data_IF_352701395020
#
_entry.id   IF_352701395020
#
_cell.length_a   1.000
_cell.length_b   1.000
_cell.length_c   1.000
_cell.angle_alpha   90.00
_cell.angle_beta   90.00
_cell.angle_gamma   90.00
#
_symmetry.space_group_name_H-M   'P 1'
#
loop_
_entity.id
_entity.type
_entity.pdbx_description
1 polymer ?
#
# COMPACT_ATOMS: atom_id res chain seq x y z
N UNK A 1 -28.96 -21.94 -5.46
CA UNK A 1 -28.40 -21.75 -6.68
C UNK A 1 -28.27 -20.51 -7.37
N UNK A 2 -27.07 -19.98 -8.05
CA UNK A 2 -26.81 -18.52 -8.38
C UNK A 2 -27.49 -18.50 -9.55
N UNK A 3 -28.28 -19.82 -9.94
CA UNK A 3 -28.47 -19.60 -12.06
C UNK A 3 -27.41 -19.92 -12.51
N UNK A 4 -27.47 -19.94 -14.16
CA UNK A 4 -26.82 -19.21 -15.04
C UNK A 4 -26.97 -18.11 -15.98
N UNK A 5 -25.32 -17.25 -15.88
CA UNK A 5 -25.15 -16.05 -16.31
C UNK A 5 -25.40 -16.18 -17.86
N UNK A 6 -26.85 -15.09 -18.25
CA UNK A 6 -27.24 -14.86 -19.60
C UNK A 6 -25.83 -14.43 -21.18
N UNK A 7 -25.00 -14.17 -20.60
CA UNK A 7 -23.56 -13.42 -20.89
C UNK A 7 -22.36 -14.41 -21.28
N UNK A 8 -22.27 -15.16 -20.32
CA UNK A 8 -21.53 -16.22 -20.58
C UNK A 8 -22.14 -17.52 -20.48
N UNK A 9 -22.99 -17.79 -20.71
CA UNK A 9 -23.93 -19.24 -20.72
C UNK A 9 -23.23 -20.04 -19.77
N UNK A 10 -22.53 -19.82 -18.48
CA UNK A 10 -22.46 -20.63 -17.94
C UNK A 10 -23.20 -20.59 -16.02
N UNK A 11 -22.47 -21.54 -15.44
CA UNK A 11 -23.16 -21.42 -14.07
C UNK A 11 -22.14 -20.03 -13.43
N UNK A 12 -23.21 -19.41 -12.81
CA UNK A 12 -22.68 -17.84 -11.82
C UNK A 12 -21.59 -18.52 -10.89
N UNK A 13 -21.79 -19.73 -10.10
CA UNK A 13 -21.01 -20.55 -9.15
C UNK A 13 -19.90 -20.44 -9.39
N UNK A 14 -19.56 -20.96 -10.92
CA UNK A 14 -18.55 -21.66 -11.63
C UNK A 14 -17.51 -20.17 -11.70
N UNK A 15 -18.19 -19.48 -12.11
CA UNK A 15 -17.53 -18.21 -12.77
C UNK A 15 -17.15 -17.25 -11.32
N UNK A 16 -17.82 -16.96 -10.19
CA UNK A 16 -17.55 -16.70 -8.71
C UNK A 16 -16.05 -17.25 -8.54
N UNK A 17 -16.25 -18.78 -8.24
CA UNK A 17 -15.28 -19.72 -7.70
C UNK A 17 -13.83 -19.43 -8.70
N UNK A 18 -13.96 -19.40 -10.09
CA UNK A 18 -12.76 -19.47 -10.63
C UNK A 18 -12.16 -17.98 -10.63
N UNK A 19 -12.35 -17.22 -10.64
CA UNK A 19 -12.10 -15.10 -10.05
C UNK A 19 -11.63 -15.20 -8.81
N UNK A 20 -12.64 -15.94 -7.61
CA UNK A 20 -12.10 -15.61 -6.29
C UNK A 20 -10.66 -15.79 -5.87
N UNK A 21 -9.64 -16.37 -6.53
CA UNK A 21 -8.30 -16.76 -6.15
C UNK A 21 -7.34 -15.81 -6.57
N UNK A 22 -7.34 -15.38 -8.28
CA UNK A 22 -6.88 -13.92 -8.20
C UNK A 22 -7.26 -12.53 -7.87
N UNK A 23 -8.56 -12.63 -7.18
CA UNK A 23 -9.13 -10.89 -6.58
C UNK A 23 -8.76 -11.58 -5.00
N UNK A 24 -8.41 -12.52 -4.77
CA UNK A 24 -7.72 -12.66 -2.86
C UNK A 24 -6.10 -12.18 -3.16
N UNK A 25 -5.69 -12.99 -4.09
CA UNK A 25 -3.84 -12.64 -4.08
C UNK A 25 -4.18 -11.46 -4.47
N UNK A 26 -4.41 -10.52 -5.63
CA UNK A 26 -4.32 -9.26 -5.50
C UNK A 26 -4.61 -8.56 -4.26
N UNK A 27 -5.91 -8.68 -3.81
CA UNK A 27 -5.86 -8.06 -2.70
C UNK A 27 -5.29 -8.14 -1.47
N UNK A 28 -4.57 -9.19 -1.29
CA UNK A 28 -3.34 -9.48 0.22
C UNK A 28 -2.78 -8.79 -0.45
N UNK A 29 -1.85 -8.90 -1.95
CA UNK A 29 -0.74 -8.27 -2.41
C UNK A 29 -0.55 -6.64 -2.23
N UNK A 30 -2.16 -6.46 -2.51
CA UNK A 30 -2.30 -4.72 -2.18
C UNK A 30 -1.90 -4.12 -1.38
N UNK A 31 -2.81 -5.14 -0.04
CA UNK A 31 -2.96 -4.55 1.71
C UNK A 31 -1.38 -4.72 2.30
N UNK A 32 -0.76 -5.35 1.80
CA UNK A 32 0.89 -6.27 2.05
C UNK A 32 1.70 -4.68 1.71
N UNK A 33 1.49 -4.07 0.73
CA UNK A 33 2.29 -3.34 -0.37
C UNK A 33 1.73 -1.87 0.67
N UNK A 34 0.68 -1.94 0.44
CA UNK A 34 0.24 -0.70 1.51
C UNK A 34 0.57 -0.50 2.77
N UNK A 35 0.52 -1.55 3.74
CA UNK A 35 1.15 -1.73 4.91
C UNK A 35 2.55 -1.63 4.93
N UNK A 36 3.04 -2.18 3.99
CA UNK A 36 4.50 -2.42 4.35
C UNK A 36 5.01 -0.42 3.60
N UNK A 37 4.54 0.12 2.66
CA UNK A 37 4.86 1.48 2.59
C UNK A 37 3.96 2.30 3.58
N UNK A 38 3.36 2.29 3.73
CA UNK A 38 2.63 3.13 4.89
C UNK A 38 3.02 3.10 5.83
N UNK A 39 2.97 2.38 6.54
CA UNK A 39 3.36 2.08 8.27
C UNK A 39 5.32 2.41 7.90
N UNK A 40 6.34 2.40 7.01
CA UNK A 40 7.71 2.45 7.16
C UNK A 40 7.63 3.95 6.87
N UNK A 41 6.53 4.27 5.60
CA UNK A 41 7.03 5.58 6.25
C UNK A 41 6.27 6.88 7.02
N UNK A 42 5.25 6.25 7.55
CA UNK A 42 5.03 6.93 8.55
C UNK A 42 5.69 6.74 10.30
N UNK A 43 6.76 5.36 10.08
CA UNK A 43 7.34 5.26 11.67
C UNK A 43 8.33 6.46 11.17
N UNK A 44 9.49 6.53 9.97
CA UNK A 44 10.24 7.12 9.74
C UNK A 44 10.18 8.92 10.07
N UNK A 45 8.95 9.13 9.20
CA UNK A 45 8.08 10.73 9.75
C UNK A 45 7.81 10.97 11.19
N UNK A 46 7.45 10.22 11.93
CA UNK A 46 7.27 10.26 13.26
C UNK A 46 8.55 10.53 13.83
N UNK A 47 9.47 9.31 13.59
CA UNK A 47 11.09 9.53 14.38
C UNK A 47 11.57 11.07 14.27
N UNK A 48 11.39 11.05 13.02
CA UNK A 48 12.06 12.22 12.23
C UNK A 48 10.90 13.75 12.21
N UNK A 49 10.12 13.90 13.18
CA UNK A 49 9.52 14.85 13.47
C UNK A 49 9.93 16.40 12.92
N UNK A 50 9.54 16.87 12.43
CA UNK A 50 9.27 18.49 12.45
C UNK A 50 11.31 18.62 11.44
N UNK A 51 11.71 17.52 10.94
CA UNK A 51 12.73 17.84 9.83
C UNK A 51 12.55 17.62 8.61
N UNK A 52 13.43 17.96 7.23
CA UNK A 52 13.08 17.87 5.80
C UNK A 52 12.70 16.74 5.81
N UNK A 53 13.08 15.56 6.18
CA UNK A 53 12.48 13.98 6.08
C UNK A 53 10.95 13.35 6.20
N UNK A 54 10.61 13.91 7.21
CA UNK A 54 9.45 14.03 7.73
C UNK A 54 8.23 15.13 6.88
N UNK A 55 8.57 16.16 6.46
CA UNK A 55 8.02 17.22 5.62
C UNK A 55 7.53 16.65 4.08
N UNK A 56 9.25 15.82 3.54
CA UNK A 56 9.03 15.35 2.11
C UNK A 56 8.01 14.44 2.17
N UNK A 57 8.15 13.34 3.21
CA UNK A 57 7.27 11.37 3.38
C UNK A 57 5.81 12.42 3.18
N UNK A 58 5.47 13.69 3.94
CA UNK A 58 4.18 13.86 4.28
C UNK A 58 3.91 14.53 2.61
N UNK A 59 4.53 15.48 2.19
CA UNK A 59 4.62 15.62 0.91
C UNK A 59 3.88 14.97 -0.31
N UNK A 60 4.82 13.78 -0.07
CA UNK A 60 4.45 12.67 -1.15
C UNK A 60 3.36 11.99 -0.76
N UNK A 61 2.92 11.50 0.85
CA UNK A 61 2.01 11.12 0.75
C UNK A 61 0.60 11.82 0.54
N UNK A 62 0.53 13.05 0.51
CA UNK A 62 -0.14 13.63 0.20
C UNK A 62 -0.63 14.05 -0.95
N UNK A 63 0.47 13.61 -2.12
CA UNK A 63 0.36 13.53 -3.73
C UNK A 63 -0.11 12.11 -4.10
N UNK A 64 0.21 11.02 -3.15
CA UNK A 64 -0.31 10.10 -3.74
C UNK A 64 -1.67 9.84 -3.03
N UNK A 65 -2.34 10.18 -2.38
CA UNK A 65 -3.89 9.98 -2.01
C UNK A 65 -4.33 10.91 -3.02
N UNK A 66 -3.86 12.17 -3.33
CA UNK A 66 -4.74 13.25 -3.93
C UNK A 66 -4.25 12.72 -5.83
N UNK A 67 -3.97 12.06 -6.54
CA UNK A 67 -3.81 11.67 -7.82
C UNK A 67 -5.30 10.76 -7.99
N UNK A 68 -5.86 10.74 -9.28
CA UNK A 68 -6.92 10.28 -9.73
C UNK A 68 -6.47 8.96 -9.29
N UNK A 69 -6.70 7.61 -8.55
CA UNK A 69 -6.18 6.28 -8.82
C UNK A 69 -6.20 5.70 -10.21
N UNK A 70 -6.74 5.65 -11.52
CA UNK A 70 -6.70 5.16 -12.31
C UNK A 70 -5.41 6.38 -13.58
N UNK A 71 -4.90 7.20 -12.86
CA UNK A 71 -4.16 7.87 -13.87
C UNK A 71 -3.04 7.17 -13.08
N UNK A 72 -3.16 7.30 -11.70
CA UNK A 72 -1.51 6.04 -11.29
C UNK A 72 -1.61 5.61 -11.96
N UNK A 73 -2.73 4.67 -11.93
CA UNK A 73 -2.09 3.15 -12.68
C UNK A 73 -2.08 3.13 -13.72
N UNK A 74 -2.83 4.00 -14.46
CA UNK A 74 -1.91 4.17 -16.29
C UNK A 74 -0.69 4.47 -16.56
N UNK A 75 -0.56 5.25 -15.47
CA UNK A 75 0.97 5.95 -15.61
C UNK A 75 2.30 4.73 -14.93
N UNK A 76 2.06 4.14 -13.83
CA UNK A 76 2.44 2.46 -13.78
C UNK A 76 2.86 2.18 -15.10
N UNK A 77 1.49 1.44 -15.30
CA UNK A 77 1.69 0.44 -16.52
C UNK A 77 2.50 1.21 -17.36
N UNK A 78 2.32 2.10 -17.73
CA UNK A 78 3.16 2.73 -18.80
C UNK A 78 4.48 3.06 -19.23
N UNK A 79 4.78 2.93 -17.32
CA UNK A 79 6.18 3.47 -17.00
C UNK A 79 7.17 1.81 -17.17
N UNK A 80 6.08 1.01 -16.44
CA UNK A 80 6.82 -0.27 -16.09
C UNK A 80 6.51 -1.47 -16.71
N UNK A 81 5.35 -1.31 -17.10
CA UNK A 81 5.45 -2.55 -18.16
C UNK A 81 5.69 -1.96 -19.75
N UNK A 82 5.00 -0.65 -20.31
CA UNK A 82 5.32 -0.20 -21.91
C UNK A 82 6.94 0.38 -21.96
N UNK A 83 7.26 0.76 -21.07
CA UNK A 83 8.64 1.67 -21.63
C UNK A 83 9.95 0.56 -20.80
N UNK A 84 9.26 0.08 -19.31
CA UNK A 84 10.70 -0.55 -19.29
C UNK A 84 10.77 -2.38 -19.45
N UNK A 85 9.42 -2.81 -20.32
CA UNK A 85 9.16 -4.40 -20.41
C UNK A 85 9.33 -5.41 -19.02
N UNK A 86 9.16 -4.63 -17.51
CA UNK A 86 9.77 -5.39 -16.33
C UNK A 86 8.76 -6.24 -16.11
N UNK A 87 7.18 -5.19 -16.31
CA UNK A 87 6.10 -6.19 -16.28
C UNK A 87 5.14 -6.40 -17.37
N UNK A 88 4.59 -7.86 -17.49
CA UNK A 88 3.43 -8.16 -18.39
C UNK A 88 2.36 -7.28 -18.06
N UNK A 89 1.50 -6.39 -19.44
CA UNK A 89 0.43 -5.82 -19.67
C UNK A 89 -0.82 -6.45 -18.68
N UNK A 90 -0.93 -7.20 -19.10
CA UNK A 90 -2.08 -8.30 -19.02
C UNK A 90 -1.78 -9.83 -18.77
N UNK A 91 -2.86 -10.48 -17.99
CA UNK A 91 -2.68 -12.05 -17.86
C UNK A 91 -2.52 -12.41 -16.15
N UNK A 92 -2.53 -13.81 -16.08
CA UNK A 92 -2.67 -14.46 -14.35
C UNK A 92 -1.47 -15.28 -14.18
N UNK A 93 -1.57 -15.79 -13.23
CA UNK A 93 -0.50 -16.93 -13.16
C UNK A 93 0.63 -16.81 -12.46
N UNK A 94 1.42 -15.85 -12.71
CA UNK A 94 3.17 -15.49 -12.53
C UNK A 94 3.05 -14.35 -11.55
N UNK A 95 3.58 -14.52 -10.45
CA UNK A 95 3.91 -13.09 -9.86
C UNK A 95 4.48 -12.24 -10.66
N UNK A 96 5.25 -11.55 -11.26
CA UNK A 96 4.90 -10.46 -12.42
C UNK A 96 3.37 -10.05 -12.48
N UNK A 97 2.89 -10.69 -12.53
CA UNK A 97 1.21 -10.06 -13.11
C UNK A 97 0.64 -9.63 -12.05
N UNK A 98 1.18 -9.82 -10.70
CA UNK A 98 0.65 -9.30 -9.33
C UNK A 98 1.27 -8.29 -8.59
N UNK A 99 2.74 -8.12 -8.58
CA UNK A 99 3.17 -6.70 -8.76
C UNK A 99 3.29 -5.53 -9.11
N UNK A 100 2.67 -5.26 -9.71
CA UNK A 100 2.54 -4.07 -10.50
C UNK A 100 1.30 -3.95 -10.01
N UNK A 101 -0.02 -4.16 -10.21
CA UNK A 101 -1.37 -4.00 -9.75
C UNK A 101 -1.22 -3.81 -8.50
N UNK A 102 -0.82 -4.49 -8.00
CA UNK A 102 -0.62 -4.75 -5.96
C UNK A 102 -0.26 -3.26 -5.27
N UNK A 103 1.10 -2.94 -6.12
CA UNK A 103 1.79 -2.02 -5.89
C UNK A 103 1.36 -0.46 -5.98
N UNK A 104 0.66 -0.63 -7.56
CA UNK A 104 -0.55 0.22 -7.70
C UNK A 104 -1.64 0.60 -6.71
N UNK A 105 -2.38 -0.25 -5.98
CA UNK A 105 -3.03 -0.35 -5.40
C UNK A 105 -2.57 0.40 -3.68
N UNK A 106 -1.61 -0.11 -3.79
CA UNK A 106 -0.84 -0.05 -2.41
C UNK A 106 -0.34 1.26 -2.35
N UNK A 107 0.20 2.31 -2.98
CA UNK A 107 0.90 3.09 -3.09
C UNK A 107 -0.18 4.31 -2.87
N UNK A 108 -1.62 4.00 -2.99
CA UNK A 108 -2.80 4.96 -3.23
C UNK A 108 -3.02 4.82 -1.71
N UNK A 109 -3.40 3.80 -1.14
CA UNK A 109 -3.16 3.47 0.43
C UNK A 109 -2.15 3.71 1.44
N UNK A 110 -1.01 3.77 1.00
CA UNK A 110 -0.10 4.19 2.00
C UNK A 110 0.26 5.69 2.46
N UNK A 111 -0.10 6.55 1.32
CA UNK A 111 -0.24 7.92 1.98
C UNK A 111 -1.08 7.94 3.08
N UNK A 112 -2.15 7.34 3.07
CA UNK A 112 -3.54 7.25 4.62
C UNK A 112 -3.20 7.21 5.42
N UNK A 113 -2.47 6.01 5.12
CA UNK A 113 -1.56 4.70 6.62
C UNK A 113 -0.54 5.24 7.03
N UNK A 114 0.39 6.12 6.28
CA UNK A 114 1.79 6.69 6.24
C UNK A 114 1.09 7.84 7.45
N UNK A 115 0.44 8.80 7.01
CA UNK A 115 -0.38 9.44 8.19
C UNK A 115 -1.10 9.14 9.30
N UNK A 116 -1.59 8.44 9.41
CA UNK A 116 -1.93 7.52 10.49
C UNK A 116 -0.98 7.08 11.33
N UNK A 117 -0.78 6.02 10.83
CA UNK A 117 0.86 5.94 11.50
C UNK A 117 1.50 7.05 11.81
N UNK A 118 2.08 7.84 11.42
CA UNK A 118 2.87 9.55 11.92
C UNK A 118 1.78 9.71 13.05
N UNK A 119 1.05 10.29 13.05
CA UNK A 119 -0.14 10.74 14.35
C UNK A 119 0.05 10.04 15.39
N UNK A 120 0.12 8.50 15.26
CA UNK A 120 -0.29 7.88 16.42
C UNK A 120 1.10 7.20 17.08
N UNK A 121 2.02 7.40 16.03
CA UNK A 121 3.86 7.56 16.80
C UNK A 121 3.56 8.47 17.25
N UNK A 122 3.28 9.59 16.91
CA UNK A 122 3.79 10.68 17.33
C UNK A 122 3.34 10.91 18.98
N UNK A 123 2.14 10.72 19.18
CA UNK A 123 1.11 10.22 20.72
C UNK A 123 1.70 9.36 21.31
N UNK A 124 2.67 8.47 20.80
CA UNK A 124 2.76 7.15 21.64
C UNK A 124 4.30 7.88 22.28
N UNK A 125 5.23 8.11 21.24
CA UNK A 125 6.53 8.97 21.36
C UNK A 125 6.04 10.01 22.74
N UNK A 126 4.94 10.75 22.82
CA UNK A 126 4.89 11.82 23.92
C UNK A 126 4.64 11.49 25.46
N UNK A 127 4.37 9.89 25.26
CA UNK A 127 3.79 9.40 26.54
C UNK A 127 4.60 8.87 28.12
N UNK A 128 4.50 9.23 28.80
CA UNK A 128 5.29 8.88 30.20
C UNK A 128 6.37 8.04 29.74
N UNK A 129 5.75 6.48 29.84
CA UNK A 129 6.55 5.36 29.18
C UNK A 129 8.01 5.45 28.94
N UNK A 130 7.88 6.52 27.84
CA UNK A 130 8.94 6.65 26.71
C UNK A 130 9.80 7.86 27.15
N UNK A 131 9.00 8.74 27.94
CA UNK A 131 10.07 9.67 28.61
C UNK A 131 10.80 8.85 29.59
N UNK A 132 10.57 8.02 30.54
CA UNK A 132 10.75 7.09 31.93
C UNK A 132 11.88 6.38 31.41
N UNK A 133 11.96 5.36 29.68
CA UNK A 133 12.67 4.92 28.65
C UNK A 133 13.65 5.80 28.63
N UNK A 134 13.72 6.88 28.03
CA UNK A 134 14.69 7.79 27.79
C UNK A 134 15.65 7.86 28.76
N UNK A 135 14.93 8.42 29.92
CA UNK A 135 15.61 8.86 31.31
C UNK A 135 16.86 7.78 31.92
N UNK A 136 15.99 6.04 31.27
CA UNK A 136 16.83 5.11 31.84
C UNK A 136 18.44 4.64 30.99
N UNK A 137 18.23 5.84 29.86
CA UNK A 137 19.52 5.68 28.72
C UNK A 137 19.28 4.89 27.54
N UNK A 138 17.83 4.42 27.27
CA UNK A 138 17.98 3.72 25.78
C UNK A 138 17.54 4.67 25.20
N UNK A 139 18.50 4.62 23.20
CA UNK A 139 18.70 4.71 22.23
C UNK A 139 17.31 5.50 22.06
N UNK A 140 16.69 6.54 21.19
CA UNK A 140 16.14 6.74 20.15
C UNK A 140 15.79 5.56 19.29
N UNK A 141 16.81 4.65 19.18
CA UNK A 141 16.06 3.25 18.03
C UNK A 141 15.72 1.90 18.78
N UNK A 142 16.35 1.85 20.26
CA UNK A 142 15.70 1.22 21.02
C UNK A 142 14.56 1.13 21.55
N UNK A 143 13.73 2.63 21.79
CA UNK A 143 12.30 2.82 21.48
C UNK A 143 10.99 2.89 20.41
#
# INVERSE_FOLDING_TARGET
DLGRSYIQRSEVTELIVSRLPASLLLMVGAILCELLLGLSMGLIAAVKRGTGTDQTLMVASFVGVSAPQFVVGLLLLYVFAVRLSWFPIGGYGTWRHLVLPSLTMGILGAGWYARMMRSSMIDVLSQDYVRTARAKGLARRAI
#
